data_IF_007090433569
#
_entry.id   IF_007090433569
#
_cell.length_a   1.000
_cell.length_b   1.000
_cell.length_c   1.000
_cell.angle_alpha   90.00
_cell.angle_beta   90.00
_cell.angle_gamma   90.00
#
_symmetry.space_group_name_H-M   'P 1'
#
loop_
_entity.id
_entity.type
_entity.pdbx_description
1 polymer ?
#
# COMPACT_ATOMS: atom_id res chain seq x y z
N UNK A 1 -19.65 -36.24 -8.36
CA UNK A 1 -18.30 -34.97 -8.51
C UNK A 1 -17.53 -34.78 -7.52
N UNK A 2 -16.51 -35.82 -7.60
CA UNK A 2 -15.08 -35.24 -6.95
C UNK A 2 -14.74 -33.95 -6.97
N UNK A 3 -15.31 -33.27 -5.74
CA UNK A 3 -14.52 -32.04 -5.38
C UNK A 3 -13.44 -32.60 -4.76
N UNK A 4 -12.48 -32.05 -6.13
CA UNK A 4 -10.63 -32.25 -5.65
C UNK A 4 -10.43 -31.21 -4.33
N UNK A 5 -10.00 -31.88 -2.99
CA UNK A 5 -10.24 -31.10 -1.95
C UNK A 5 -9.00 -29.64 -2.67
N UNK A 6 -9.15 -28.34 -2.35
CA UNK A 6 -8.54 -27.73 -2.11
C UNK A 6 -7.07 -27.31 -1.18
N UNK A 7 -6.30 -26.81 -2.09
CA UNK A 7 -4.89 -26.91 -1.40
C UNK A 7 -4.87 -26.39 -0.24
N UNK A 8 -4.32 -27.36 1.12
CA UNK A 8 -4.83 -26.82 2.19
C UNK A 8 -3.33 -26.49 3.26
N UNK A 9 -3.11 -25.25 3.04
CA UNK A 9 -1.22 -24.98 4.00
C UNK A 9 -2.01 -25.43 5.57
N UNK A 10 -0.91 -25.62 6.22
CA UNK A 10 -0.83 -25.90 8.00
C UNK A 10 0.04 -25.42 8.30
N UNK A 11 -0.36 -24.96 9.84
CA UNK A 11 0.68 -24.10 10.49
C UNK A 11 1.67 -25.51 10.69
N UNK A 12 2.77 -25.28 10.46
CA UNK A 12 3.98 -26.18 11.50
C UNK A 12 4.35 -26.07 12.69
N UNK A 13 3.69 -26.17 13.79
CA UNK A 13 3.98 -26.03 15.25
C UNK A 13 4.88 -27.16 15.49
N UNK A 14 5.11 -28.25 14.88
CA UNK A 14 6.71 -28.71 15.38
C UNK A 14 7.85 -28.40 14.75
N UNK A 15 7.90 -27.94 13.82
CA UNK A 15 9.03 -27.70 12.92
C UNK A 15 9.47 -26.66 12.68
N UNK A 16 9.44 -25.48 11.57
CA UNK A 16 10.44 -24.22 11.44
C UNK A 16 9.48 -23.02 11.72
N UNK A 17 8.07 -23.19 11.90
CA UNK A 17 7.30 -22.26 12.78
C UNK A 17 6.69 -21.58 11.43
N UNK A 18 6.83 -22.30 9.92
CA UNK A 18 6.28 -21.67 8.65
C UNK A 18 4.34 -22.71 8.49
N UNK A 19 3.94 -22.34 6.91
CA UNK A 19 2.75 -22.91 6.78
C UNK A 19 3.41 -23.65 5.82
N UNK A 20 2.84 -24.91 5.97
CA UNK A 20 3.46 -26.07 4.84
C UNK A 20 2.45 -27.02 3.99
N UNK A 21 2.77 -26.66 2.38
CA UNK A 21 1.80 -27.78 1.85
C UNK A 21 2.09 -28.94 1.75
N UNK A 22 0.99 -29.75 2.49
CA UNK A 22 1.83 -32.14 2.51
C UNK A 22 0.30 -32.17 2.32
N UNK A 23 0.21 -33.04 1.47
CA UNK A 23 -0.72 -34.08 1.42
C UNK A 23 -0.55 -35.16 2.52
N UNK A 24 -0.19 -35.45 3.38
CA UNK A 24 -0.34 -36.22 4.53
C UNK A 24 -0.25 -35.13 5.66
N UNK A 25 -1.36 -34.82 6.26
CA UNK A 25 -1.65 -33.89 7.36
C UNK A 25 -1.49 -34.80 8.72
N UNK A 26 -0.49 -34.13 9.64
CA UNK A 26 -0.47 -34.85 10.72
C UNK A 26 -1.93 -35.03 11.24
N UNK A 27 -1.82 -36.24 12.31
CA UNK A 27 -3.48 -36.90 13.23
C UNK A 27 -4.19 -35.99 13.44
N UNK A 28 -3.50 -34.95 14.52
CA UNK A 28 -4.04 -33.77 15.08
C UNK A 28 -4.90 -32.54 14.12
N UNK A 29 -4.57 -32.83 12.96
CA UNK A 29 -5.07 -31.83 11.87
C UNK A 29 -6.27 -32.62 11.07
N UNK A 30 -5.81 -33.74 10.96
CA UNK A 30 -6.98 -34.80 10.11
C UNK A 30 -8.15 -34.44 11.35
N UNK A 31 -8.20 -34.23 12.83
CA UNK A 31 -9.14 -34.48 13.72
C UNK A 31 -9.69 -33.00 13.90
N UNK A 32 -9.13 -31.75 13.20
CA UNK A 32 -9.54 -30.19 13.23
C UNK A 32 -9.29 -29.22 11.85
N UNK A 33 -9.62 -29.95 10.87
CA UNK A 33 -9.41 -29.12 9.85
C UNK A 33 -9.54 -27.85 9.41
N UNK A 34 -10.59 -27.17 10.18
CA UNK A 34 -10.37 -25.60 10.48
C UNK A 34 -8.84 -25.31 10.60
N UNK A 35 -8.15 -25.62 10.87
CA UNK A 35 -7.12 -25.43 10.93
C UNK A 35 -5.57 -25.03 9.77
N UNK A 36 -6.89 -24.80 8.88
CA UNK A 36 -5.77 -24.73 7.30
C UNK A 36 -6.40 -23.90 6.40
N UNK A 37 -5.45 -23.05 5.89
CA UNK A 37 -5.30 -22.06 5.65
C UNK A 37 -5.69 -22.49 3.95
N UNK A 38 -6.36 -21.45 3.15
CA UNK A 38 -6.67 -21.79 1.67
C UNK A 38 -5.41 -21.23 0.83
N UNK A 39 -4.50 -20.49 1.13
CA UNK A 39 -3.61 -20.07 0.92
C UNK A 39 -1.72 -20.27 1.85
N UNK A 40 -0.71 -20.22 1.48
CA UNK A 40 0.61 -19.98 1.89
C UNK A 40 0.19 -18.57 2.92
N UNK A 41 -0.49 -17.20 2.32
CA UNK A 41 -0.50 -15.97 3.13
C UNK A 41 -1.49 -16.11 3.84
N UNK A 42 -2.66 -16.73 3.99
CA UNK A 42 -3.46 -16.69 5.17
C UNK A 42 -3.35 -18.06 6.14
N UNK A 43 -2.51 -18.87 5.87
CA UNK A 43 -1.78 -19.73 7.31
C UNK A 43 -0.86 -18.95 7.64
N UNK A 44 -0.20 -17.65 7.22
CA UNK A 44 1.33 -17.26 7.95
C UNK A 44 -0.11 -16.45 8.46
N UNK A 45 -0.55 -15.32 7.54
CA UNK A 45 -1.06 -14.42 8.60
C UNK A 45 -1.83 -14.57 9.53
N UNK A 46 -2.54 -15.75 9.69
CA UNK A 46 -3.35 -16.18 11.56
C UNK A 46 -2.29 -17.08 12.02
N UNK A 47 -1.37 -17.39 11.87
CA UNK A 47 -0.80 -18.64 12.73
C UNK A 47 0.61 -17.77 13.32
N UNK A 48 1.19 -16.70 12.41
CA UNK A 48 2.77 -16.70 12.29
C UNK A 48 2.94 -15.24 11.49
N UNK A 49 1.89 -14.47 12.04
CA UNK A 49 1.72 -12.77 11.63
C UNK A 49 2.82 -12.22 12.20
N UNK A 50 3.29 -12.25 13.28
CA UNK A 50 4.61 -11.91 14.01
C UNK A 50 5.69 -11.84 12.56
N UNK A 51 5.99 -12.93 12.06
CA UNK A 51 7.15 -13.41 11.62
C UNK A 51 6.30 -13.80 9.78
N UNK A 52 5.26 -12.74 9.53
CA UNK A 52 4.38 -13.76 8.49
C UNK A 52 5.76 -13.70 6.96
N UNK A 53 6.73 -13.09 7.08
CA UNK A 53 7.69 -12.70 5.65
C UNK A 53 8.52 -14.33 6.16
N UNK A 54 9.15 -14.67 6.98
CA UNK A 54 10.12 -15.48 7.49
C UNK A 54 8.86 -16.31 6.94
N UNK A 55 7.59 -17.30 7.53
CA UNK A 55 6.86 -17.83 7.39
C UNK A 55 6.16 -18.05 6.01
N UNK A 56 6.40 -17.13 4.99
CA UNK A 56 6.38 -17.41 3.70
C UNK A 56 7.52 -17.46 3.07
N UNK A 57 8.46 -17.40 3.30
CA UNK A 57 10.19 -18.02 2.65
C UNK A 57 10.35 -19.12 2.86
N UNK A 58 10.05 -19.57 4.15
CA UNK A 58 10.08 -20.81 4.34
C UNK A 58 9.47 -21.52 4.26
N UNK A 59 7.99 -21.55 4.24
CA UNK A 59 6.73 -21.94 3.45
C UNK A 59 6.79 -22.20 1.83
N UNK A 60 8.00 -21.97 1.02
CA UNK A 60 8.28 -22.32 -0.31
C UNK A 60 7.91 -20.91 -1.00
N UNK A 61 7.13 -20.03 -0.18
CA UNK A 61 6.47 -18.70 -0.84
C UNK A 61 7.40 -17.95 -1.36
N UNK A 62 7.30 -16.45 -1.60
CA UNK A 62 8.90 -15.58 -2.49
C UNK A 62 8.09 -14.55 -1.50
N UNK A 63 8.94 -13.48 -0.79
CA UNK A 63 8.90 -12.63 0.34
C UNK A 63 9.12 -11.15 -0.82
N UNK A 64 7.97 -10.54 -0.79
CA UNK A 64 8.49 -9.67 -2.48
C UNK A 64 8.71 -8.25 -1.99
N UNK A 65 9.66 -8.16 -0.62
CA UNK A 65 9.84 -7.07 0.31
C UNK A 65 11.01 -6.33 -1.17
N UNK A 66 11.73 -7.03 -1.22
CA UNK A 66 12.32 -6.27 -2.37
C UNK A 66 11.76 -5.41 -3.77
N UNK A 67 10.29 -5.30 -3.30
CA UNK A 67 9.64 -4.43 -4.94
C UNK A 67 8.42 -3.57 -4.10
N UNK A 68 8.79 -3.46 -2.19
CA UNK A 68 8.20 -2.76 -1.83
C UNK A 68 8.83 -1.49 -1.19
N UNK A 69 8.00 -0.45 -1.50
CA UNK A 69 8.20 0.83 -0.76
C UNK A 69 8.71 0.69 0.86
N UNK A 70 9.23 1.58 1.61
CA UNK A 70 9.68 1.53 3.15
C UNK A 70 10.25 2.84 3.41
N UNK A 71 9.89 3.51 4.99
CA UNK A 71 10.56 4.46 4.71
C UNK A 71 12.06 4.45 5.35
N UNK A 72 12.45 5.16 4.62
CA UNK A 72 14.05 5.72 4.71
C UNK A 72 14.23 6.52 6.35
N UNK A 73 14.26 6.32 7.52
CA UNK A 73 14.64 6.57 8.60
C UNK A 73 15.67 7.25 8.89
N UNK A 74 16.75 6.17 7.95
CA UNK A 74 18.17 6.60 8.68
C UNK A 74 18.57 7.42 7.14
N UNK A 75 18.16 7.75 6.61
CA UNK A 75 17.88 9.03 5.86
C UNK A 75 17.62 10.29 6.40
N UNK A 76 17.91 11.70 5.62
CA UNK A 76 17.67 13.07 6.01
C UNK A 76 16.51 13.34 5.69
N UNK A 77 16.17 12.88 4.57
CA UNK A 77 15.22 13.42 3.17
C UNK A 77 13.56 12.85 3.93
N UNK A 78 13.63 12.42 4.92
CA UNK A 78 11.99 11.97 5.15
C UNK A 78 11.07 11.50 3.58
N UNK A 79 11.88 10.23 2.77
CA UNK A 79 11.15 9.88 1.82
C UNK A 79 11.27 8.42 2.05
N UNK A 80 9.71 7.23 1.35
CA UNK A 80 9.70 6.52 1.22
C UNK A 80 11.01 5.82 -0.04
N UNK A 81 11.68 4.44 0.17
CA UNK A 81 12.24 4.45 -0.95
C UNK A 81 12.17 2.89 -1.35
N UNK A 82 12.83 1.97 -2.76
CA UNK A 82 12.29 0.83 -3.15
C UNK A 82 13.42 0.53 -3.40
N UNK A 83 14.52 0.51 -3.16
CA UNK A 83 15.75 -0.04 -3.42
C UNK A 83 16.94 -1.32 -3.13
N UNK A 84 16.08 -1.97 -2.54
CA UNK A 84 16.17 -3.39 -2.02
C UNK A 84 17.33 -3.59 -0.88
N UNK A 85 17.46 -2.26 -0.03
CA UNK A 85 18.61 -2.15 1.21
C UNK A 85 17.64 -1.92 2.61
N UNK A 86 16.28 -2.52 2.47
CA UNK A 86 15.75 -2.47 3.56
C UNK A 86 16.61 -2.81 4.80
N UNK A 87 17.06 -2.37 6.30
CA UNK A 87 17.20 -2.67 7.08
C UNK A 87 16.23 -4.28 7.45
N UNK A 88 17.06 -4.96 8.12
CA UNK A 88 16.73 -6.04 8.74
C UNK A 88 15.22 -6.03 9.26
N UNK A 89 15.16 -4.97 10.36
CA UNK A 89 13.90 -4.86 11.17
C UNK A 89 12.60 -4.44 10.17
N UNK A 90 13.19 -3.62 8.71
CA UNK A 90 11.73 -3.72 8.14
C UNK A 90 11.70 -4.83 7.60
N UNK A 91 12.46 -5.45 7.00
CA UNK A 91 12.07 -7.01 5.93
C UNK A 91 11.12 -7.62 7.04
N UNK A 92 11.69 -8.25 8.19
CA UNK A 92 11.26 -9.02 8.94
C UNK A 92 9.80 -8.91 9.17
N UNK A 93 9.38 -7.50 9.32
CA UNK A 93 8.20 -7.04 9.75
C UNK A 93 7.61 -6.29 8.81
N UNK A 94 7.84 -7.21 6.91
CA UNK A 94 7.15 -6.24 5.93
C UNK A 94 5.43 -5.70 5.81
N UNK A 95 4.84 -6.50 6.20
CA UNK A 95 3.29 -6.34 6.31
C UNK A 95 3.08 -4.84 7.15
N UNK A 96 4.02 -4.47 7.93
CA UNK A 96 3.54 -3.44 8.74
C UNK A 96 4.21 -2.10 8.20
N UNK A 97 5.49 -1.71 7.79
CA UNK A 97 6.58 -1.54 7.26
C UNK A 97 6.71 -0.33 5.59
N UNK A 98 5.99 -2.19 4.99
CA UNK A 98 6.53 -2.19 3.24
C UNK A 98 5.32 -2.11 2.69
N UNK A 99 5.04 -1.36 1.61
CA UNK A 99 3.98 -0.90 0.92
C UNK A 99 4.23 -1.15 -0.92
N UNK A 100 2.91 -1.58 -1.16
CA UNK A 100 3.00 -1.70 -3.04
C UNK A 100 3.44 -0.33 -3.55
N UNK A 101 2.48 1.09 -2.91
CA UNK A 101 2.33 2.10 -3.31
C UNK A 101 3.17 2.91 -2.44
N UNK A 102 3.70 4.16 -3.11
CA UNK A 102 4.69 5.05 -3.08
C UNK A 102 3.85 5.93 -2.01
N UNK A 103 2.40 6.31 -2.39
CA UNK A 103 2.08 7.36 -1.46
C UNK A 103 1.33 6.89 -0.46
N UNK A 104 0.75 5.14 -0.61
CA UNK A 104 0.65 5.42 1.01
C UNK A 104 1.36 5.03 1.85
N UNK A 105 3.36 4.61 1.54
CA UNK A 105 3.95 4.74 2.55
C UNK A 105 4.74 5.95 3.00
N UNK A 106 4.33 7.04 2.10
CA UNK A 106 4.50 8.34 2.24
C UNK A 106 3.54 9.09 2.89
N UNK A 107 1.88 8.55 3.10
CA UNK A 107 0.61 8.96 3.41
C UNK A 107 1.00 8.97 4.99
N UNK A 108 1.22 6.90 5.24
CA UNK A 108 1.49 6.51 6.62
C UNK A 108 2.85 7.15 7.56
N UNK A 109 3.91 7.40 6.90
CA UNK A 109 4.98 8.00 7.38
C UNK A 109 5.58 9.31 7.66
N UNK A 110 5.42 10.29 6.45
CA UNK A 110 5.74 11.35 5.53
C UNK A 110 4.18 11.78 5.34
N UNK A 111 3.31 12.31 6.26
CA UNK A 111 2.54 12.44 5.72
C UNK A 111 2.18 14.58 5.66
N UNK A 112 2.80 15.07 6.53
CA UNK A 112 3.16 16.04 6.59
C UNK A 112 4.80 16.79 5.47
N UNK A 113 4.77 15.62 4.67
CA UNK A 113 6.20 15.77 3.63
C UNK A 113 5.86 15.82 2.15
N UNK A 114 4.28 15.25 2.16
CA UNK A 114 4.33 14.64 0.86
C UNK A 114 5.03 14.89 -0.46
N UNK A 115 4.73 16.08 -0.95
CA UNK A 115 5.46 16.87 -1.33
C UNK A 115 7.31 16.23 -2.01
N UNK A 116 7.83 16.35 -0.53
CA UNK A 116 9.43 15.99 -0.82
C UNK A 116 9.50 13.76 -1.03
N UNK A 117 8.37 13.68 -0.23
CA UNK A 117 8.46 12.20 -0.19
C UNK A 117 8.06 11.08 -1.31
N UNK A 118 7.00 11.95 -2.13
CA UNK A 118 6.55 11.75 -3.43
C UNK A 118 7.62 12.06 -4.74
N UNK A 119 8.11 13.06 -4.26
CA UNK A 119 9.73 13.66 -5.51
C UNK A 119 8.96 13.45 -6.61
N UNK A 120 9.26 12.89 -7.86
CA UNK A 120 9.00 13.55 -9.32
C UNK A 120 7.61 12.53 -9.47
N UNK A 121 7.21 11.75 -8.21
CA UNK A 121 5.27 11.23 -8.53
C UNK A 121 4.95 12.63 -8.06
N UNK A 122 4.95 13.22 -7.16
CA UNK A 122 4.75 14.84 -6.78
C UNK A 122 4.17 15.34 -7.86
N UNK A 123 5.86 15.35 -8.59
CA UNK A 123 5.60 16.77 -9.55
C UNK A 123 4.92 16.52 -11.19
N UNK A 124 4.17 15.13 -10.73
CA UNK A 124 3.38 14.79 -11.88
C UNK A 124 1.79 15.59 -11.46
N UNK A 125 1.25 15.97 -9.82
CA UNK A 125 0.52 16.27 -9.59
C UNK A 125 -0.95 14.99 -9.85
N UNK A 126 -1.98 15.14 -9.03
CA UNK A 126 -2.69 14.08 -8.83
C UNK A 126 -3.65 14.01 -9.71
N UNK A 127 -3.80 14.92 -10.73
CA UNK A 127 -4.27 15.22 -11.87
C UNK A 127 -5.80 15.32 -11.96
N UNK A 128 -6.52 15.65 -10.34
CA UNK A 128 -7.34 15.96 -9.47
C UNK A 128 -7.57 17.16 -9.86
N UNK A 129 -9.27 17.72 -9.01
CA UNK A 129 -9.28 19.62 -9.30
C UNK A 129 -9.05 20.17 -8.16
N UNK A 130 -8.77 21.37 -8.20
CA UNK A 130 -8.80 21.88 -6.64
C UNK A 130 -9.17 23.37 -7.02
N UNK A 131 -10.10 24.04 -5.72
CA UNK A 131 -10.18 25.56 -5.51
C UNK A 131 -9.04 26.33 -5.64
N UNK A 132 -8.85 26.94 -7.12
CA UNK A 132 -8.05 28.44 -6.72
C UNK A 132 -9.36 29.30 -6.83
N UNK A 133 -9.22 30.31 -5.57
CA UNK A 133 -10.09 31.32 -5.16
C UNK A 133 -9.75 32.61 -5.65
N UNK A 134 -8.37 32.78 -6.25
CA UNK A 134 -7.67 33.85 -6.90
C UNK A 134 -8.69 33.85 -8.06
N UNK A 135 -8.28 32.80 -8.61
CA UNK A 135 -9.26 33.03 -10.17
C UNK A 135 -10.44 32.71 -10.15
N UNK A 136 -10.97 32.37 -8.81
CA UNK A 136 -12.25 31.60 -8.92
C UNK A 136 -13.35 30.73 -9.65
N UNK A 137 -11.83 29.84 -10.26
CA UNK A 137 -12.32 28.48 -10.69
C UNK A 137 -11.38 26.79 -10.39
N UNK A 138 -12.35 26.07 -10.65
CA UNK A 138 -11.30 24.74 -10.28
C UNK A 138 -10.22 24.14 -11.54
N UNK A 139 -9.01 24.35 -10.78
CA UNK A 139 -7.68 24.55 -11.49
C UNK A 139 -7.25 22.77 -11.80
N UNK A 140 -6.72 21.90 -12.26
CA UNK A 140 -6.01 20.87 -12.22
C UNK A 140 -4.72 20.88 -11.80
N UNK A 141 -4.51 19.69 -10.24
CA UNK A 141 -3.07 19.65 -9.72
C UNK A 141 -2.39 18.56 -10.96
N UNK A 142 -1.93 19.76 -11.73
CA UNK A 142 -0.50 19.49 -12.17
C UNK A 142 0.38 20.41 -13.15
N UNK A 143 1.88 20.14 -13.85
CA UNK A 143 2.83 20.88 -14.20
C UNK A 143 2.61 21.43 -15.52
N UNK A 144 1.42 20.95 -16.44
CA UNK A 144 1.39 21.29 -17.80
C UNK A 144 0.54 23.00 -17.65
N UNK A 145 0.92 22.75 -19.18
CA UNK A 145 0.06 24.49 -19.84
C UNK A 145 -1.42 24.91 -18.95
N UNK A 146 -2.04 23.70 -18.90
CA UNK A 146 -3.11 24.00 -18.93
C UNK A 146 -3.36 23.25 -17.18
N UNK A 147 -2.67 23.54 -16.61
CA UNK A 147 -2.26 23.07 -15.26
C UNK A 147 -3.09 24.76 -13.94
N UNK A 148 -3.34 24.45 -13.12
CA UNK A 148 -2.95 25.33 -12.07
C UNK A 148 -1.85 25.19 -10.99
N UNK A 149 -1.14 24.70 -11.33
CA UNK A 149 0.21 24.21 -10.55
C UNK A 149 -0.12 22.94 -9.69
N UNK A 150 0.81 22.95 -8.64
CA UNK A 150 1.01 21.83 -7.61
C UNK A 150 0.55 21.80 -6.47
N UNK A 151 -1.05 21.26 -5.99
CA UNK A 151 -1.33 21.75 -4.78
C UNK A 151 -0.10 21.80 -3.81
N UNK A 152 -1.03 22.79 -2.93
CA UNK A 152 0.05 22.96 -1.99
C UNK A 152 0.28 22.42 -0.45
N UNK A 153 -0.82 21.55 -0.35
CA UNK A 153 -0.52 20.82 0.76
C UNK A 153 -2.37 19.90 0.61
N UNK A 154 -2.36 19.18 2.22
CA UNK A 154 -3.83 18.33 2.34
C UNK A 154 -4.74 18.90 2.55
N UNK A 155 -4.56 20.39 3.03
CA UNK A 155 -5.67 21.23 3.25
C UNK A 155 -6.92 21.69 2.07
N UNK A 156 -6.04 21.53 0.93
CA UNK A 156 -6.93 21.39 -0.53
C UNK A 156 -7.72 20.04 -0.85
N UNK A 157 -8.72 20.05 -0.94
CA UNK A 157 -9.96 19.90 -0.90
C UNK A 157 -9.81 19.12 -3.04
N UNK A 158 -9.30 17.88 -2.82
CA UNK A 158 -9.47 17.16 -4.16
C UNK A 158 -10.58 16.56 -5.33
N UNK A 159 -11.03 16.87 -6.30
CA UNK A 159 -12.05 16.08 -6.98
C UNK A 159 -11.38 15.39 -8.00
N UNK A 160 -11.94 14.84 -8.41
CA UNK A 160 -12.15 13.89 -9.53
C UNK A 160 -12.70 14.61 -11.19
N UNK A 161 -13.65 15.47 -10.48
CA UNK A 161 -14.49 16.18 -11.71
C UNK A 161 -14.43 18.24 -11.42
N UNK A 162 -13.95 18.14 -12.37
CA UNK A 162 -13.92 20.10 -12.28
C UNK A 162 -15.34 20.61 -11.90
N UNK A 163 -15.98 20.32 -12.72
CA UNK A 163 -17.38 20.69 -12.70
C UNK A 163 -18.26 20.52 -11.25
N UNK A 164 -17.95 19.63 -10.56
CA UNK A 164 -18.31 18.98 -9.09
C UNK A 164 -17.76 19.77 -7.94
N UNK A 165 -16.14 20.33 -8.34
CA UNK A 165 -15.59 21.19 -7.84
C UNK A 165 -16.35 22.29 -7.94
N UNK A 166 -16.43 22.66 -8.99
CA UNK A 166 -17.15 24.50 -9.03
C UNK A 166 -18.56 24.26 -8.72
N UNK A 167 -19.24 22.75 -8.74
CA UNK A 167 -20.74 23.20 -7.95
C UNK A 167 -20.78 23.52 -6.58
N UNK A 168 -19.37 22.67 -5.85
CA UNK A 168 -19.46 22.73 -4.37
C UNK A 168 -18.47 23.99 -3.98
N UNK A 169 -17.40 24.59 -4.45
CA UNK A 169 -16.35 25.88 -4.03
C UNK A 169 -16.94 26.99 -4.74
N UNK A 170 -17.94 27.17 -5.99
CA UNK A 170 -17.59 28.26 -7.03
C UNK A 170 -19.13 27.98 -7.19
N UNK A 171 -20.39 27.85 -6.34
CA UNK A 171 -21.75 27.47 -7.16
C UNK A 171 -22.44 28.82 -7.88
N UNK A 172 -21.60 29.62 -7.54
CA UNK A 172 -22.00 31.66 -7.95
C UNK A 172 -21.42 31.81 -8.99
N UNK A 173 -20.14 31.13 -9.90
CA UNK A 173 -19.90 31.70 -10.84
C UNK A 173 -20.15 30.62 -11.83
N UNK A 174 -20.53 31.20 -13.28
CA UNK A 174 -21.18 31.13 -13.70
C UNK A 174 -20.17 29.94 -14.89
N UNK A 175 -19.01 30.58 -15.12
CA UNK A 175 -18.12 30.14 -16.20
C UNK A 175 -16.56 29.67 -15.34
N UNK A 176 -17.00 28.90 -14.23
CA UNK A 176 -15.85 28.48 -13.22
C UNK A 176 -15.34 26.77 -14.10
N UNK A 177 -15.97 26.41 -14.93
CA UNK A 177 -15.92 25.27 -15.23
C UNK A 177 -15.25 25.45 -17.10
N UNK A 178 -15.87 26.19 -17.49
CA UNK A 178 -15.23 27.08 -18.48
C UNK A 178 -13.80 26.74 -18.60
#
# INVERSE_FOLDING_TARGET
MTTTPEPKFWPDWLGDDTCVFNDKFPLYMQLNPSWTGSTLEDCCKWYYSWRYDDCIVEGGGTSNTATLYYPNWEGSDHVCVNNGEAPAYITQAASTFMFEDLEDCCEKYYWWNMAQCLGSAANAGSSKYYADYRLSKCVKDCTDSDCGGLVGGVWDELYDDKSVCCAQKFWWVEDCDA
#
